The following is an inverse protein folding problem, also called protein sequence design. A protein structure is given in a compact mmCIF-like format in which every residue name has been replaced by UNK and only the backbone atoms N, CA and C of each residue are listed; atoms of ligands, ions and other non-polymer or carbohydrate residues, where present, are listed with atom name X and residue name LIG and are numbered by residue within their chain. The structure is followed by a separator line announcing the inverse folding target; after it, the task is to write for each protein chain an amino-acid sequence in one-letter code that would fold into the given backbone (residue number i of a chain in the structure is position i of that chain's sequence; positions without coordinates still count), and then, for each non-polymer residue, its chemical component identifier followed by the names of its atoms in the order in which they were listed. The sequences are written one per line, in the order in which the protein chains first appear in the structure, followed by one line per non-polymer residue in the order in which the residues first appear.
data_IF_906163799313
#
_entry.id   IF_906163799313
#
_cell.length_a   1.000
_cell.length_b   1.000
_cell.length_c   1.000
_cell.angle_alpha   90.00
_cell.angle_beta   90.00
_cell.angle_gamma   90.00
#
_symmetry.space_group_name_H-M   'P 1'
#
loop_
_entity.id
_entity.type
_entity.pdbx_description
1 polymer ?
#
# COMPACT_ATOMS: atom_id res chain seq x y z
N UNK A 1 -46.84 -15.48 10.59
CA UNK A 1 -46.75 -14.91 9.38
C UNK A 1 -45.24 -15.09 9.24
N UNK A 2 -44.66 -15.88 8.23
CA UNK A 2 -43.20 -15.14 7.52
C UNK A 2 -43.53 -14.13 6.37
N UNK A 3 -42.91 -13.05 6.32
CA UNK A 3 -42.77 -12.17 5.51
C UNK A 3 -42.11 -12.80 3.61
N UNK A 4 -43.01 -11.91 2.99
CA UNK A 4 -42.11 -12.71 1.40
C UNK A 4 -40.50 -12.22 1.35
N UNK A 5 -40.06 -13.67 0.61
CA UNK A 5 -38.55 -12.96 0.53
C UNK A 5 -38.34 -11.94 -1.05
N UNK A 6 -38.82 -10.95 -0.76
CA UNK A 6 -38.93 -10.34 -1.77
C UNK A 6 -37.86 -9.23 -1.85
N UNK A 7 -36.63 -9.24 -2.69
CA UNK A 7 -35.35 -8.11 -2.66
C UNK A 7 -35.69 -7.36 -3.49
N UNK A 8 -35.95 -6.05 -3.16
CA UNK A 8 -36.44 -4.64 -3.81
C UNK A 8 -35.21 -3.74 -3.71
N UNK A 9 -34.51 -3.12 -4.50
CA UNK A 9 -33.14 -2.84 -4.62
C UNK A 9 -33.05 -1.28 -4.43
N UNK A 10 -32.40 -0.15 -3.56
CA UNK A 10 -33.23 1.14 -3.67
C UNK A 10 -32.24 1.79 -5.17
N UNK A 11 -32.99 2.53 -6.12
CA UNK A 11 -32.69 2.71 -7.20
C UNK A 11 -31.34 3.73 -6.96
N UNK A 12 -30.79 4.65 -5.94
CA UNK A 12 -29.60 5.21 -5.31
C UNK A 12 -29.38 4.98 -4.23
N UNK A 13 -28.12 4.67 -4.16
CA UNK A 13 -28.13 5.02 -2.44
C UNK A 13 -26.86 5.62 -2.17
N UNK A 14 -26.31 6.34 -1.06
CA UNK A 14 -25.08 7.31 -0.99
C UNK A 14 -24.70 6.33 0.30
N UNK A 15 -23.32 5.92 -0.17
CA UNK A 15 -22.80 5.52 1.12
C UNK A 15 -20.72 5.67 0.90
N UNK A 16 -20.28 5.91 1.90
CA UNK A 16 -19.02 6.11 2.08
C UNK A 16 -18.46 4.44 2.81
N UNK A 17 -17.12 4.54 1.94
CA UNK A 17 -16.00 2.91 2.57
C UNK A 17 -16.31 3.15 3.84
N UNK A 18 -15.64 3.95 4.84
CA UNK A 18 -16.02 4.13 5.69
C UNK A 18 -17.49 3.63 6.64
N UNK A 19 -18.56 3.66 5.90
CA UNK A 19 -19.42 2.91 6.31
C UNK A 19 -20.35 1.40 6.30
N UNK A 20 -18.69 0.79 5.83
CA UNK A 20 -19.12 -0.64 5.55
C UNK A 20 -17.91 -1.35 6.60
N UNK A 21 -17.44 -0.38 7.66
CA UNK A 21 -16.29 -0.86 8.36
C UNK A 21 -16.44 -0.54 9.68
N UNK A 22 -16.30 -1.51 10.26
CA UNK A 22 -17.03 -1.26 11.83
C UNK A 22 -15.59 -0.30 12.84
N UNK A 23 -16.94 0.04 13.78
CA UNK A 23 -16.04 0.96 14.60
C UNK A 23 -14.40 0.23 15.04
N UNK A 24 -15.13 -0.46 15.77
CA UNK A 24 -14.22 -1.38 16.50
C UNK A 24 -13.25 -2.01 15.49
N UNK A 25 -13.33 -2.48 14.25
CA UNK A 25 -12.44 -3.08 13.44
C UNK A 25 -10.74 -2.66 13.88
N UNK A 26 -10.18 -3.71 14.15
CA UNK A 26 -8.47 -3.46 13.79
C UNK A 26 -8.08 -2.67 13.11
N UNK A 27 -8.04 -3.40 12.04
CA UNK A 27 -7.49 -2.05 10.88
C UNK A 27 -7.82 -0.76 11.23
N UNK A 28 -8.50 0.10 11.72
CA UNK A 28 -8.86 1.52 11.83
C UNK A 28 -7.79 1.66 12.69
N UNK A 29 -6.64 0.70 13.80
CA UNK A 29 -6.04 1.21 14.37
C UNK A 29 -4.73 1.28 13.59
N UNK A 30 -4.32 -0.12 12.89
CA UNK A 30 -3.42 -0.33 11.60
C UNK A 30 -3.37 1.14 10.95
N UNK A 31 -4.54 1.22 10.50
CA UNK A 31 -4.49 2.25 8.90
C UNK A 31 -3.94 3.82 9.56
N UNK A 32 -4.63 3.89 11.22
CA UNK A 32 -3.82 4.94 11.37
C UNK A 32 -2.05 5.41 11.81
N UNK A 33 -2.05 4.36 12.08
CA UNK A 33 -0.52 3.76 12.08
C UNK A 33 0.67 4.14 10.79
N UNK A 34 0.06 2.98 9.79
CA UNK A 34 0.82 3.02 8.87
C UNK A 34 0.84 4.46 7.98
N UNK A 35 -1.02 5.54 8.21
CA UNK A 35 -0.81 6.24 7.43
C UNK A 35 0.20 7.47 8.36
N UNK A 36 0.57 7.91 9.39
CA UNK A 36 1.40 8.75 9.89
C UNK A 36 2.85 7.68 9.68
N UNK A 37 2.74 6.79 9.56
CA UNK A 37 4.14 6.31 9.22
C UNK A 37 4.12 6.82 7.43
N UNK A 38 3.66 6.58 6.76
CA UNK A 38 3.78 7.15 5.10
C UNK A 38 3.73 8.48 5.41
N UNK A 39 3.00 9.04 5.97
CA UNK A 39 3.58 11.09 6.04
C UNK A 39 4.40 11.23 6.23
N UNK A 40 5.36 10.64 6.84
CA UNK A 40 6.86 11.17 7.93
C UNK A 40 7.39 10.51 6.43
N UNK A 41 7.27 9.60 5.27
CA UNK A 41 8.08 9.49 4.46
C UNK A 41 7.62 10.07 2.99
N UNK A 42 6.68 11.20 3.21
CA UNK A 42 6.16 11.71 1.89
C UNK A 42 7.04 12.12 0.77
N UNK A 43 7.82 13.14 1.38
CA UNK A 43 8.77 13.98 1.12
C UNK A 43 10.33 12.79 0.53
N UNK A 44 10.75 11.51 0.82
CA UNK A 44 11.07 10.88 -0.08
C UNK A 44 10.57 10.08 -0.67
N UNK A 45 9.33 9.96 -1.03
CA UNK A 45 8.57 9.68 -1.53
C UNK A 45 8.54 10.64 -3.66
N UNK A 46 8.50 11.70 -2.74
CA UNK A 46 8.55 12.93 -3.64
C UNK A 46 10.01 12.90 -4.65
N UNK A 47 11.05 13.26 -3.84
CA UNK A 47 12.18 12.24 -4.02
C UNK A 47 11.92 11.16 -5.39
N UNK A 48 11.95 9.77 -4.71
CA UNK A 48 11.99 8.90 -5.46
C UNK A 48 10.95 9.00 -6.79
N UNK A 49 9.53 9.47 -7.25
CA UNK A 49 9.44 9.58 -7.92
C UNK A 49 9.17 10.82 -8.70
N UNK A 50 10.20 11.68 -8.20
CA UNK A 50 10.29 12.94 -9.37
C UNK A 50 10.38 12.46 -10.63
N UNK A 51 11.59 11.95 -10.82
CA UNK A 51 12.73 11.47 -11.48
C UNK A 51 12.14 10.17 -12.70
N UNK A 52 10.79 9.67 -12.89
CA UNK A 52 10.37 8.72 -13.69
C UNK A 52 8.99 9.33 -13.31
N UNK A 53 8.28 10.57 -13.84
CA UNK A 53 6.92 10.78 -13.48
C UNK A 53 5.75 9.76 -12.83
N UNK A 54 4.39 10.44 -13.16
CA UNK A 54 3.75 10.39 -12.40
C UNK A 54 3.45 8.57 -12.94
N UNK A 55 3.45 7.77 -11.49
CA UNK A 55 3.34 6.54 -11.66
C UNK A 55 1.42 6.04 -11.69
N UNK A 56 1.55 4.87 -12.14
CA UNK A 56 -0.13 4.46 -12.45
C UNK A 56 -0.37 4.24 -10.82
N UNK A 57 0.69 4.23 -9.95
CA UNK A 57 0.24 3.59 -8.44
C UNK A 57 0.54 4.53 -7.51
N UNK A 58 0.09 5.70 -6.41
CA UNK A 58 0.29 6.60 -5.68
C UNK A 58 1.36 4.73 -4.77
N UNK A 59 2.53 5.76 -3.83
CA UNK A 59 3.05 4.72 -3.32
C UNK A 59 2.76 4.39 -1.63
N UNK A 60 1.81 5.20 -1.21
CA UNK A 60 1.39 5.25 -0.04
C UNK A 60 0.20 3.87 -0.28
N UNK A 61 -0.86 3.96 -0.95
CA UNK A 61 -1.33 2.73 -1.55
C UNK A 61 -0.74 1.52 -1.74
N UNK A 62 0.39 1.31 -2.92
CA UNK A 62 0.88 0.40 -2.64
C UNK A 62 1.74 -0.46 -1.36
N UNK A 63 2.25 0.74 -0.37
CA UNK A 63 2.52 0.12 0.78
C UNK A 63 1.54 -0.16 1.61
N UNK A 64 0.04 -0.13 1.49
CA UNK A 64 -0.97 -0.57 3.03
C UNK A 64 -1.67 -1.37 1.59
N UNK A 65 -1.80 -1.36 0.25
CA UNK A 65 -1.88 -3.41 -0.15
C UNK A 65 -0.78 -3.71 0.27
N UNK A 66 0.70 -4.06 0.26
CA UNK A 66 1.65 -4.71 1.05
C UNK A 66 1.53 -5.31 1.98
N UNK A 67 0.96 -3.70 3.08
CA UNK A 67 0.68 -4.61 4.41
C UNK A 67 -0.70 -5.31 4.42
N UNK A 68 -1.66 -4.73 3.81
CA UNK A 68 -2.83 -5.36 4.06
C UNK A 68 -2.26 -7.18 3.69
N UNK A 69 -1.50 -7.15 2.34
CA UNK A 69 -1.05 -8.74 2.46
C UNK A 69 -0.49 -9.64 3.34
N UNK A 70 0.12 -9.05 3.87
CA UNK A 70 1.56 -9.35 4.87
C UNK A 70 0.10 -10.06 6.22
N UNK A 71 -0.99 -8.86 6.83
CA UNK A 71 -2.00 -8.95 8.20
C UNK A 71 -3.05 -9.97 7.23
N UNK A 72 -3.30 -10.27 6.15
CA UNK A 72 -4.28 -11.62 6.28
C UNK A 72 -3.48 -12.79 4.88
N UNK A 73 -2.19 -12.90 5.27
CA UNK A 73 -1.22 -13.91 4.29
C UNK A 73 -1.83 -13.87 3.01
N UNK A 74 -2.39 -13.49 2.12
CA UNK A 74 -2.49 -13.31 0.56
C UNK A 74 -1.28 -13.59 0.35
N UNK A 75 -1.41 -14.70 -0.65
CA UNK A 75 -0.17 -15.74 -1.22
C UNK A 75 -0.15 -14.64 -2.46
N UNK A 76 -0.56 -14.24 -3.03
CA UNK A 76 -0.19 -13.96 -4.47
C UNK A 76 -0.86 -12.53 -4.51
N UNK A 77 -0.03 -11.39 -5.53
CA UNK A 77 -0.86 -10.15 -5.84
C UNK A 77 -2.24 -10.13 -6.55
N UNK A 78 -2.12 -11.52 -7.49
CA UNK A 78 -3.54 -11.64 -8.28
C UNK A 78 -4.80 -11.75 -7.30
N UNK A 79 -4.27 -12.64 -6.19
CA UNK A 79 -5.23 -12.78 -5.18
C UNK A 79 -5.69 -11.47 -4.24
N UNK A 80 -4.38 -10.49 -4.25
CA UNK A 80 -5.34 -9.17 -4.16
C UNK A 80 -5.67 -8.48 -4.00
N UNK A 81 -5.34 -8.33 -5.84
CA UNK A 81 -6.55 -7.40 -6.40
C UNK A 81 -7.89 -8.27 -6.78
N UNK A 82 -7.80 -8.90 -6.91
CA UNK A 82 -9.29 -9.88 -6.88
C UNK A 82 -10.05 -9.66 -5.41
N UNK A 83 -9.16 -9.48 -4.62
CA UNK A 83 -9.79 -9.36 -3.24
C UNK A 83 -10.37 -7.48 -3.16
N UNK A 84 -9.32 -6.54 -3.55
CA UNK A 84 -9.56 -5.53 -3.66
C UNK A 84 -11.61 -5.14 -4.63
N UNK A 85 -11.01 -6.44 -5.25
CA UNK A 85 -11.96 -6.24 -6.98
C UNK A 85 -13.90 -6.17 -5.53
N UNK A 86 -13.74 -7.14 -4.88
CA UNK A 86 -15.32 -6.82 -3.65
C UNK A 86 -15.33 -6.72 -2.56
N UNK A 87 -13.97 -6.56 -1.62
CA UNK A 87 -13.97 -6.41 -0.77
C UNK A 87 -13.92 -4.99 -0.12
N UNK A 88 -14.82 -4.37 0.58
CA UNK A 88 -15.11 -3.29 0.44
C UNK A 88 -13.94 -2.39 1.62
N UNK A 89 -14.11 -3.47 2.62
CA UNK A 89 -13.10 -3.29 3.88
C UNK A 89 -11.65 -3.24 3.35
N UNK A 90 -10.92 -3.55 2.21
CA UNK A 90 -9.98 -4.37 1.79
C UNK A 90 -9.47 -2.36 1.23
N UNK A 91 -10.59 -1.86 0.27
CA UNK A 91 -10.46 -0.75 -0.57
C UNK A 91 -10.22 0.41 0.35
N UNK A 92 -10.90 0.14 1.53
CA UNK A 92 -11.51 1.14 2.60
C UNK A 92 -9.99 1.01 3.23
N UNK A 93 -9.21 0.23 3.56
CA UNK A 93 -8.02 0.18 3.93
C UNK A 93 -6.74 0.35 3.28
N UNK A 94 -7.13 0.29 1.83
CA UNK A 94 -5.83 0.80 1.17
C UNK A 94 -6.31 2.09 0.75
N UNK A 95 -7.10 2.68 0.61
CA UNK A 95 -7.36 4.07 0.20
C UNK A 95 -7.66 4.19 -1.54
N UNK A 96 -8.63 3.28 -1.90
CA UNK A 96 -8.74 2.83 -3.29
C UNK A 96 -10.56 3.30 -3.35
N UNK A 97 -11.27 3.99 -4.04
CA UNK A 97 -12.74 4.73 -3.84
C UNK A 97 -13.12 3.60 -4.52
N UNK A 98 -14.46 3.77 -4.43
CA UNK A 98 -15.59 2.16 -4.52
C UNK A 98 -15.53 2.07 -6.14
N UNK A 99 -15.62 2.93 -6.67
CA UNK A 99 -15.88 3.34 -7.89
C UNK A 99 -14.65 3.27 -8.83
N UNK A 100 -13.69 3.60 -8.53
CA UNK A 100 -12.36 3.57 -8.82
C UNK A 100 -12.14 1.61 -9.50
N UNK A 101 -11.25 1.54 -10.53
CA UNK A 101 -10.42 0.62 -11.46
C UNK A 101 -9.99 -0.41 -10.13
N UNK A 102 -9.59 -1.71 -9.98
CA UNK A 102 -8.57 -2.42 -9.56
C UNK A 102 -7.26 -2.28 -10.28
N UNK A 103 -6.14 -2.05 -9.89
CA UNK A 103 -5.22 -2.08 -10.56
C UNK A 103 -4.97 -3.34 -11.26
N UNK A 104 -4.17 -4.01 -12.52
CA UNK A 104 -3.52 -5.12 -12.82
C UNK A 104 -2.53 -5.34 -12.25
N UNK A 105 -2.52 -6.63 -12.02
CA UNK A 105 -1.57 -7.54 -10.96
C UNK A 105 -0.18 -7.29 -11.45
N UNK A 106 0.39 -7.29 -12.80
CA UNK A 106 1.21 -6.89 -13.55
C UNK A 106 1.58 -6.08 -13.37
N UNK A 107 1.32 -4.24 -13.24
CA UNK A 107 1.30 -3.10 -12.66
C UNK A 107 1.46 -2.71 -11.96
N UNK A 108 0.75 -3.66 -10.44
CA UNK A 108 1.21 -3.73 -9.64
C UNK A 108 2.38 -3.86 -9.14
N UNK A 109 3.13 -5.55 -9.75
CA UNK A 109 4.59 -6.11 -9.50
C UNK A 109 5.22 -5.20 -9.47
N UNK A 110 5.24 -4.68 -10.87
CA UNK A 110 6.26 -3.71 -11.48
C UNK A 110 6.55 -2.29 -10.62
N UNK A 111 5.46 -1.51 -10.43
CA UNK A 111 5.92 -0.63 -8.67
C UNK A 111 6.12 -1.02 -7.61
N UNK A 112 5.79 -2.34 -7.31
CA UNK A 112 6.10 -2.56 -5.80
C UNK A 112 7.75 -2.85 -6.35
N UNK A 113 8.42 -3.31 -7.32
CA UNK A 113 9.71 -4.04 -7.40
C UNK A 113 10.24 -2.69 -7.69
N UNK A 114 10.13 -1.76 -8.14
CA UNK A 114 10.18 -0.21 -8.44
C UNK A 114 11.01 0.59 -7.40
N UNK A 115 9.68 -0.05 -6.25
CA UNK A 115 10.01 1.05 -4.71
C UNK A 115 10.76 0.38 -3.74
N UNK A 116 10.74 -1.00 -4.20
CA UNK A 116 12.23 -1.54 -3.92
C UNK A 116 13.64 -1.40 -3.84
N UNK A 117 13.70 -1.32 -5.27
CA UNK A 117 14.98 -1.44 -5.69
C UNK A 117 15.35 -0.10 -5.58
N UNK A 118 15.02 0.98 -4.96
CA UNK A 118 15.14 2.32 -4.56
C UNK A 118 15.66 2.23 -2.76
N UNK A 119 14.99 1.51 -1.95
CA UNK A 119 15.34 0.84 -1.04
C UNK A 119 16.75 0.58 -0.61
N UNK A 120 17.09 -0.67 -1.81
CA UNK A 120 18.24 -1.01 -1.51
C UNK A 120 20.04 -0.21 -1.96
N UNK A 121 19.65 0.70 -2.29
CA UNK A 121 20.74 1.66 -2.96
C UNK A 121 21.20 2.39 -1.90
N UNK A 122 20.25 2.85 -0.76
CA UNK A 122 20.96 3.83 -0.15
C UNK A 122 21.28 2.68 1.54
N UNK A 123 21.27 1.46 1.54
CA UNK A 123 21.63 0.76 2.78
C UNK A 123 23.15 0.53 2.08
N UNK A 124 23.49 0.07 0.94
CA UNK A 124 24.45 -0.25 0.36
C UNK A 124 25.83 1.51 0.77
N UNK A 125 24.86 2.57 0.16
CA UNK A 125 25.86 3.72 0.35
C UNK A 125 26.66 3.69 1.77
N UNK A 126 25.59 3.34 3.72
CA UNK A 126 25.86 3.70 4.39
C UNK A 126 26.65 2.65 4.44
N UNK A 127 27.14 1.56 4.46
CA UNK A 127 27.94 0.68 4.30
C UNK A 127 29.41 0.71 4.07
N UNK A 128 29.73 1.92 3.04
CA UNK A 128 30.93 2.16 2.64
C UNK A 128 31.58 3.12 3.22
N UNK A 129 31.87 3.09 4.51
CA UNK A 129 33.20 3.44 5.43
C UNK A 129 34.34 3.68 4.61
N UNK A 130 35.29 4.48 4.12
CA UNK A 130 36.62 4.00 3.98
C UNK A 130 37.45 3.96 4.96
N UNK A 131 38.24 3.03 5.22
CA UNK A 131 39.37 2.70 6.84
C UNK A 131 40.19 3.79 6.05
N UNK A 132 40.47 4.78 6.97
CA UNK A 132 41.17 5.55 7.31
C UNK A 132 42.77 4.81 7.41
N UNK A 133 44.07 5.35 6.61
CA UNK A 133 45.08 4.42 6.80
C UNK A 133 45.75 4.48 8.27
N UNK A 134 46.50 3.52 9.15
CA UNK A 134 47.21 3.88 9.85
C UNK A 134 48.58 2.78 9.92
N UNK A 135 49.68 3.37 9.11
CA UNK A 135 50.89 3.35 9.57
C UNK A 135 52.09 2.43 9.64
N UNK A 136 52.84 1.50 8.22
CA UNK A 136 53.96 1.38 9.02
C UNK A 136 54.94 1.27 7.75
N UNK A 137 55.69 2.70 8.57
CA UNK A 137 56.87 3.13 7.50
C UNK A 137 58.50 2.17 8.07
N UNK A 138 58.60 1.76 7.60
CA UNK A 138 59.97 0.99 8.20
C UNK A 138 61.17 1.30 7.07
N UNK A 139 62.16 2.11 6.68
CA UNK A 139 63.00 1.71 5.79
C UNK A 139 63.77 3.14 5.56
#
# INVERSE_FOLDING_TARGET
MRGADITQESLFTVAKLDDFVPVNHPLRAIRKLANTALQRMSALFDTLYADTGRTSIAPEKLMRAQLLQLLYSLRSERMLMEQLGYNLLFRWFVGLAIDDPVWDHSVFSKNRDRLNAHRGRRVSERSGAPGREAGTDVG
#
